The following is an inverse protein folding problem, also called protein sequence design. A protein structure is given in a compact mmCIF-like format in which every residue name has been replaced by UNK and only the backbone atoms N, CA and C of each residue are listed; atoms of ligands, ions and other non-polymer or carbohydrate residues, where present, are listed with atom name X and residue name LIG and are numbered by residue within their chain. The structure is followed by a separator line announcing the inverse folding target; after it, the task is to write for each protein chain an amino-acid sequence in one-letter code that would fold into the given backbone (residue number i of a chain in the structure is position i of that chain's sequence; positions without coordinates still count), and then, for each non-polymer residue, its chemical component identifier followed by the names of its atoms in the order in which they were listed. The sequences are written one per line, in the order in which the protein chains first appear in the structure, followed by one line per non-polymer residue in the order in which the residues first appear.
data_IF_330509760655
#
_entry.id   IF_330509760655
#
_cell.length_a   1.000
_cell.length_b   1.000
_cell.length_c   1.000
_cell.angle_alpha   90.00
_cell.angle_beta   90.00
_cell.angle_gamma   90.00
#
_symmetry.space_group_name_H-M   'P 1'
#
loop_
_entity.id
_entity.type
_entity.pdbx_description
1 polymer ?
#
# COMPACT_ATOMS: atom_id res chain seq x y z
N UNK A 1 -30.92 -46.78 1.81
CA UNK A 1 -30.29 -46.30 0.76
C UNK A 1 -28.62 -46.45 0.99
N UNK A 2 -28.08 -47.02 0.27
CA UNK A 2 -26.72 -47.22 -0.22
C UNK A 2 -25.76 -45.81 -0.90
N UNK A 3 -26.70 -45.03 -1.23
CA UNK A 3 -25.81 -44.26 -1.69
C UNK A 3 -25.18 -43.03 -1.20
N UNK A 4 -24.39 -43.02 -1.04
CA UNK A 4 -23.86 -41.06 -0.15
C UNK A 4 -24.40 -40.13 -1.26
N UNK A 5 -24.95 -38.94 -0.37
CA UNK A 5 -25.23 -37.89 -0.86
C UNK A 5 -24.32 -36.90 -1.50
N UNK A 6 -24.75 -36.09 -2.29
CA UNK A 6 -23.46 -35.19 -2.85
C UNK A 6 -24.02 -33.50 -2.17
N UNK A 7 -22.73 -32.78 -1.55
CA UNK A 7 -23.33 -31.14 -1.26
C UNK A 7 -22.59 -30.74 -1.50
N UNK A 8 -24.30 -29.09 -2.04
CA UNK A 8 -23.65 -28.43 -2.99
C UNK A 8 -23.82 -26.79 -1.92
N UNK A 9 -22.49 -26.36 -2.12
CA UNK A 9 -22.44 -25.29 -1.05
C UNK A 9 -23.10 -23.53 -2.58
N UNK A 10 -24.44 -23.04 -2.15
CA UNK A 10 -25.09 -22.43 -2.43
C UNK A 10 -25.29 -20.92 -1.97
N UNK A 11 -24.64 -20.36 -1.26
CA UNK A 11 -24.40 -18.73 -0.42
C UNK A 11 -22.78 -19.37 0.18
N UNK A 12 -22.73 -18.03 0.17
CA UNK A 12 -21.04 -17.36 0.73
C UNK A 12 -20.22 -16.59 -0.01
N UNK A 13 -19.09 -16.05 0.75
CA UNK A 13 -18.12 -15.30 0.03
C UNK A 13 -17.36 -15.85 -0.68
N UNK A 14 -17.02 -15.15 -1.54
CA UNK A 14 -15.65 -15.59 -2.53
C UNK A 14 -14.96 -14.76 -3.08
N UNK A 15 -13.75 -14.80 -3.55
CA UNK A 15 -12.59 -13.55 -3.64
C UNK A 15 -12.32 -13.24 -2.12
N UNK A 16 -12.04 -12.26 -2.50
CA UNK A 16 -11.41 -11.26 -1.87
C UNK A 16 -12.73 -10.45 -0.62
N UNK A 17 -13.41 -10.41 0.74
CA UNK A 17 -14.21 -10.09 1.27
C UNK A 17 -13.23 -9.50 2.42
N UNK A 18 -13.91 -8.11 2.73
CA UNK A 18 -13.65 -6.73 4.19
C UNK A 18 -14.15 -7.20 5.07
N UNK A 19 -15.14 -8.23 4.92
CA UNK A 19 -15.81 -8.98 6.55
C UNK A 19 -15.13 -9.93 7.38
N UNK A 20 -14.68 -10.09 8.33
CA UNK A 20 -14.67 -10.62 9.17
C UNK A 20 -15.47 -11.86 9.68
N UNK A 21 -16.40 -11.80 9.34
CA UNK A 21 -17.95 -12.67 8.94
C UNK A 21 -18.05 -13.96 7.58
N UNK A 22 -18.02 -14.74 7.89
CA UNK A 22 -18.77 -15.55 6.39
C UNK A 22 -20.06 -16.58 7.22
N UNK A 23 -20.84 -16.03 5.75
CA UNK A 23 -22.34 -17.27 6.38
C UNK A 23 -22.33 -18.02 4.72
N UNK A 24 -22.61 -19.27 5.41
CA UNK A 24 -22.88 -20.11 4.25
C UNK A 24 -23.97 -21.06 3.72
N UNK A 25 -24.68 -20.83 3.17
CA UNK A 25 -25.67 -21.83 2.65
C UNK A 25 -25.11 -23.14 1.59
N UNK A 26 -25.75 -23.82 1.84
CA UNK A 26 -25.51 -25.39 1.26
C UNK A 26 -26.92 -26.36 1.36
N UNK A 27 -26.85 -27.59 0.64
CA UNK A 27 -27.92 -28.49 0.38
C UNK A 27 -27.38 -29.74 0.23
N UNK A 28 -27.98 -30.83 0.70
CA UNK A 28 -27.54 -31.84 -0.06
C UNK A 28 -28.76 -32.67 -1.68
N UNK A 29 -28.33 -33.65 -1.92
CA UNK A 29 -28.95 -34.10 -2.64
C UNK A 29 -30.34 -35.18 -2.03
N UNK A 30 -29.84 -35.32 -1.04
CA UNK A 30 -30.88 -36.39 -0.32
C UNK A 30 -31.54 -35.55 1.12
N UNK A 31 -32.95 -35.30 0.94
CA UNK A 31 -33.66 -35.07 1.97
C UNK A 31 -33.92 -35.78 3.33
N UNK A 32 -33.45 -35.13 4.62
CA UNK A 32 -33.49 -35.43 5.80
C UNK A 32 -31.57 -35.39 5.95
N UNK A 33 -31.05 -35.66 5.02
CA UNK A 33 -29.50 -35.34 5.38
C UNK A 33 -29.19 -34.73 6.22
N UNK A 34 -28.06 -34.85 7.34
CA UNK A 34 -27.42 -34.20 8.52
C UNK A 34 -25.69 -33.77 7.79
N UNK A 35 -25.80 -32.51 8.08
CA UNK A 35 -24.20 -32.14 8.24
C UNK A 35 -23.48 -32.10 8.75
N UNK A 36 -22.43 -32.42 8.35
CA UNK A 36 -20.73 -31.89 8.77
C UNK A 36 -20.04 -30.46 8.52
N UNK A 37 -19.48 -29.55 8.95
CA UNK A 37 -18.57 -28.64 8.44
C UNK A 37 -17.23 -28.73 8.84
N UNK A 38 -16.57 -27.94 8.27
CA UNK A 38 -15.12 -28.16 8.41
C UNK A 38 -14.59 -26.29 8.30
N UNK A 39 -14.27 -26.00 9.10
CA UNK A 39 -13.39 -24.43 8.96
C UNK A 39 -11.91 -24.59 9.24
N UNK A 40 -10.84 -24.22 8.60
CA UNK A 40 -9.42 -23.99 7.85
C UNK A 40 -8.99 -25.36 8.16
N UNK A 41 -9.50 -26.66 7.61
CA UNK A 41 -8.74 -27.65 8.09
C UNK A 41 -9.19 -28.75 9.13
N UNK A 42 -10.25 -27.65 9.98
CA UNK A 42 -10.17 -28.29 11.90
C UNK A 42 -11.15 -29.68 11.61
N UNK A 43 -11.34 -30.59 12.47
CA UNK A 43 -12.36 -31.41 12.14
C UNK A 43 -13.71 -31.22 11.85
N UNK A 44 -14.48 -32.18 11.51
CA UNK A 44 -15.43 -32.00 10.69
C UNK A 44 -16.57 -32.08 12.40
N UNK A 45 -17.44 -31.12 12.43
CA UNK A 45 -18.53 -31.03 13.61
C UNK A 45 -20.18 -31.07 12.58
N UNK A 46 -20.94 -30.91 13.67
CA UNK A 46 -22.21 -30.93 12.97
C UNK A 46 -22.84 -29.12 12.84
N UNK A 47 -23.42 -28.87 11.67
CA UNK A 47 -23.40 -27.94 11.46
C UNK A 47 -25.14 -28.18 10.92
N UNK A 48 -25.91 -26.40 10.74
CA UNK A 48 -26.71 -26.37 10.10
C UNK A 48 -26.73 -25.32 8.38
N UNK A 49 -27.41 -25.16 7.61
CA UNK A 49 -27.53 -24.82 6.49
C UNK A 49 -29.07 -23.50 6.81
N UNK A 50 -28.80 -22.28 6.85
CA UNK A 50 -27.36 -21.74 7.14
C UNK A 50 -26.35 -21.62 8.27
N UNK A 51 -25.16 -21.43 7.99
CA UNK A 51 -23.72 -21.28 9.50
C UNK A 51 -23.64 -19.94 8.97
N UNK A 52 -23.13 -19.76 10.07
CA UNK A 52 -22.08 -18.11 9.71
C UNK A 52 -20.90 -18.50 11.13
N UNK A 53 -20.02 -18.11 10.88
CA UNK A 53 -18.40 -18.17 11.54
C UNK A 53 -18.07 -17.17 11.22
N UNK A 54 -17.85 -16.04 12.20
CA UNK A 54 -17.18 -14.70 12.84
C UNK A 54 -15.93 -15.16 13.60
N UNK A 55 -15.26 -13.66 13.30
CA UNK A 55 -14.02 -13.53 14.34
C UNK A 55 -12.75 -13.81 13.18
N UNK A 56 -12.57 -14.70 11.75
CA UNK A 56 -12.23 -14.77 11.20
C UNK A 56 -10.71 -13.70 10.72
N UNK A 57 -9.47 -14.63 11.14
CA UNK A 57 -8.74 -13.59 10.90
C UNK A 57 -8.03 -13.05 9.56
N UNK A 58 -7.74 -12.31 9.34
CA UNK A 58 -7.07 -11.71 8.11
C UNK A 58 -6.25 -12.77 7.04
N UNK A 59 -6.59 -13.64 6.12
CA UNK A 59 -6.02 -14.71 5.72
C UNK A 59 -6.82 -15.51 4.97
N UNK A 60 -6.32 -16.46 3.93
CA UNK A 60 -7.09 -16.92 2.97
C UNK A 60 -7.97 -18.14 4.23
N UNK A 61 -9.21 -18.67 3.80
CA UNK A 61 -10.11 -19.53 4.33
C UNK A 61 -10.28 -20.82 3.65
N UNK A 62 -10.66 -21.38 4.19
CA UNK A 62 -11.16 -22.12 2.91
C UNK A 62 -12.47 -23.27 3.88
N UNK A 63 -13.54 -23.20 3.53
CA UNK A 63 -15.08 -24.23 4.32
C UNK A 63 -15.03 -25.13 3.69
N UNK A 64 -15.63 -26.16 4.41
CA UNK A 64 -16.26 -27.43 3.65
C UNK A 64 -17.03 -27.96 4.31
N UNK A 65 -18.35 -28.76 3.49
CA UNK A 65 -19.70 -28.69 4.53
C UNK A 65 -19.58 -30.19 3.39
N UNK A 66 -20.23 -31.56 3.99
CA UNK A 66 -20.71 -33.08 3.94
C UNK A 66 -21.69 -32.94 4.26
N UNK A 67 -22.58 -33.85 3.62
CA UNK A 67 -23.67 -34.42 4.40
C UNK A 67 -23.71 -35.91 4.70
N UNK A 68 -24.53 -36.17 5.59
CA UNK A 68 -24.70 -37.81 5.52
C UNK A 68 -25.69 -38.42 6.14
N UNK A 69 -26.65 -39.12 5.22
CA UNK A 69 -27.83 -39.64 5.23
C UNK A 69 -28.38 -40.25 6.32
N UNK A 70 -29.60 -40.67 6.21
CA UNK A 70 -30.03 -41.55 7.59
C UNK A 70 -29.74 -42.79 7.82
N UNK A 71 -29.57 -43.54 6.90
CA UNK A 71 -28.10 -45.00 6.37
C UNK A 71 -26.57 -44.86 7.12
N UNK A 72 -26.58 -43.75 7.40
CA UNK A 72 -24.43 -43.65 7.88
C UNK A 72 -24.07 -43.43 6.62
N UNK A 73 -24.32 -43.04 5.32
CA UNK A 73 -23.63 -43.14 4.30
C UNK A 73 -23.01 -41.69 4.18
N UNK A 74 -21.76 -41.24 4.31
CA UNK A 74 -21.39 -39.54 4.19
C UNK A 74 -20.51 -39.51 2.82
N UNK A 75 -21.13 -37.93 2.45
CA UNK A 75 -20.57 -37.53 1.24
C UNK A 75 -18.99 -37.79 1.04
N UNK A 76 -18.26 -38.33 0.37
CA UNK A 76 -16.75 -39.33 0.31
C UNK A 76 -16.18 -37.36 -0.60
N UNK A 77 -16.76 -36.37 -1.04
CA UNK A 77 -16.78 -35.20 -1.43
C UNK A 77 -17.21 -33.90 -1.35
N UNK A 78 -16.65 -33.62 -0.11
CA UNK A 78 -17.11 -32.75 0.50
C UNK A 78 -17.16 -31.23 -0.42
N UNK A 79 -18.12 -30.81 0.05
CA UNK A 79 -18.12 -29.32 -1.21
C UNK A 79 -17.22 -28.38 -0.44
N UNK A 80 -16.67 -27.66 -1.13
CA UNK A 80 -15.41 -26.84 -0.54
C UNK A 80 -15.71 -25.51 -1.26
N UNK A 81 -15.58 -24.23 -0.09
CA UNK A 81 -15.12 -22.80 -0.21
C UNK A 81 -14.29 -21.42 -0.38
N UNK A 82 -13.62 -21.45 -0.50
CA UNK A 82 -12.41 -20.57 -0.67
C UNK A 82 -12.53 -19.57 -0.50
N UNK A 83 -11.84 -18.65 0.35
CA UNK A 83 -12.05 -16.74 0.35
C UNK A 83 -11.13 -16.25 1.26
N UNK A 84 -10.46 -14.88 1.13
CA UNK A 84 -9.82 -14.21 1.58
C UNK A 84 -10.03 -13.21 2.24
N UNK A 85 -10.32 -13.24 3.85
CA UNK A 85 -10.51 -11.69 4.27
C UNK A 85 -9.39 -11.15 4.43
N UNK A 86 -9.90 -10.24 3.63
CA UNK A 86 -8.60 -8.60 3.57
C UNK A 86 -8.99 -8.01 4.73
N UNK A 87 -8.38 -7.63 6.07
CA UNK A 87 -8.10 -6.70 6.52
C UNK A 87 -8.45 -5.24 5.75
N UNK A 88 -9.73 -4.22 6.47
CA UNK A 88 -9.73 -3.20 5.60
C UNK A 88 -9.13 -1.91 6.24
N UNK A 89 -8.61 -2.47 7.28
CA UNK A 89 -7.36 -1.81 8.16
C UNK A 89 -6.13 -1.73 7.76
N UNK A 90 -5.87 -2.46 7.46
CA UNK A 90 -4.46 -3.21 6.04
C UNK A 90 -4.94 -3.48 4.96
N UNK A 91 -5.36 -2.27 3.99
CA UNK A 91 -5.08 -2.10 2.78
C UNK A 91 -3.69 -1.85 2.39
N UNK A 92 -2.86 -2.56 1.46
CA UNK A 92 -1.58 -2.17 1.82
C UNK A 92 -1.47 -0.36 1.33
N UNK A 93 -0.83 0.24 1.58
CA UNK A 93 -0.28 1.55 1.60
C UNK A 93 0.17 1.91 0.56
N UNK A 94 -0.09 1.51 -0.59
CA UNK A 94 0.35 2.16 -1.95
C UNK A 94 -0.37 3.43 -1.64
N UNK A 95 -0.54 4.18 -0.47
CA UNK A 95 -0.55 5.73 -0.52
C UNK A 95 -0.38 6.08 -2.04
N UNK A 96 -1.15 6.81 -3.05
CA UNK A 96 -0.52 7.00 -4.21
C UNK A 96 0.70 8.00 -3.57
N UNK A 97 2.09 8.18 -4.19
CA UNK A 97 3.15 8.91 -3.46
C UNK A 97 2.25 10.40 -3.65
N UNK A 98 2.09 10.93 -2.37
CA UNK A 98 1.09 12.20 -2.07
C UNK A 98 2.04 13.33 -2.80
N UNK A 99 1.92 13.69 -3.46
CA UNK A 99 2.21 15.56 -4.21
C UNK A 99 2.05 16.52 -3.16
N UNK A 100 2.90 17.08 -2.15
CA UNK A 100 3.13 17.89 -1.44
C UNK A 100 3.67 19.30 -1.00
N UNK A 101 2.81 20.22 -0.83
CA UNK A 101 3.58 21.57 -0.94
C UNK A 101 4.02 21.98 0.83
N UNK A 102 5.37 22.33 0.74
CA UNK A 102 5.88 22.46 2.25
C UNK A 102 6.93 23.62 1.97
N UNK A 103 6.39 24.46 2.96
CA UNK A 103 6.73 25.81 3.51
C UNK A 103 7.60 25.61 4.54
N UNK A 104 8.98 25.88 4.53
CA UNK A 104 9.36 26.90 6.12
C UNK A 104 9.39 27.51 6.64
N UNK A 105 10.24 28.77 7.06
CA UNK A 105 9.63 29.53 8.00
C UNK A 105 11.34 30.49 7.77
N UNK A 106 11.39 31.79 8.19
CA UNK A 106 12.65 32.64 8.48
C UNK A 106 13.64 32.16 9.31
N UNK A 107 13.48 30.82 9.81
CA UNK A 107 14.65 30.44 10.65
C UNK A 107 14.86 28.78 9.60
N UNK A 108 16.07 28.27 10.59
CA UNK A 108 16.62 27.28 9.79
C UNK A 108 15.67 25.90 10.00
N UNK A 109 15.24 25.76 9.13
CA UNK A 109 14.44 24.07 8.97
C UNK A 109 14.63 23.33 8.47
N UNK A 110 13.90 21.94 8.76
CA UNK A 110 14.17 20.64 8.12
C UNK A 110 13.10 20.21 7.09
N UNK A 111 12.61 20.33 6.39
CA UNK A 111 11.72 19.85 5.16
C UNK A 111 12.19 18.73 4.35
N UNK A 112 10.93 17.35 4.72
CA UNK A 112 11.09 16.29 3.92
C UNK A 112 10.06 16.07 2.81
N UNK A 113 9.96 15.87 1.68
CA UNK A 113 9.00 14.99 0.84
C UNK A 113 8.64 13.60 1.17
N UNK A 114 8.43 13.00 0.40
CA UNK A 114 7.59 11.87 -0.08
C UNK A 114 8.33 11.05 -0.82
N UNK A 115 7.52 10.39 -1.53
CA UNK A 115 8.11 9.38 -2.86
C UNK A 115 7.47 9.99 -3.83
N UNK A 116 6.85 11.14 -3.95
CA UNK A 116 6.29 11.18 -5.24
C UNK A 116 6.79 13.01 -5.30
N UNK A 117 6.46 13.38 -6.25
CA UNK A 117 6.73 14.65 -6.93
C UNK A 117 6.17 16.00 -5.90
N UNK A 118 7.34 16.66 -5.26
CA UNK A 118 6.87 17.64 -4.08
C UNK A 118 7.24 18.80 -4.31
N UNK A 119 6.50 19.78 -3.57
CA UNK A 119 7.37 21.14 -3.62
C UNK A 119 8.08 21.49 -2.73
N UNK A 120 9.13 21.72 -2.25
CA UNK A 120 9.70 22.37 -0.66
C UNK A 120 10.38 23.22 -1.03
N UNK A 121 10.01 24.30 0.33
CA UNK A 121 10.06 25.81 -0.17
C UNK A 121 11.20 25.95 1.37
N UNK A 122 12.38 26.70 1.64
CA UNK A 122 13.09 26.87 2.61
C UNK A 122 12.55 28.27 3.08
N UNK A 123 12.68 29.41 2.27
CA UNK A 123 12.67 30.29 2.39
C UNK A 123 13.81 31.59 3.19
N UNK A 124 13.74 31.22 4.31
CA UNK A 124 15.19 32.09 4.86
C UNK A 124 15.67 31.31 6.10
N UNK A 125 16.82 31.29 6.04
CA UNK A 125 18.01 30.48 7.16
C UNK A 125 19.21 29.77 6.55
N UNK A 126 18.86 28.75 7.48
CA UNK A 126 19.95 27.72 6.67
C UNK A 126 19.48 26.27 6.85
N UNK A 127 18.79 26.17 6.01
CA UNK A 127 17.79 25.12 5.39
C UNK A 127 18.17 23.92 5.02
N UNK A 128 17.39 22.70 5.51
CA UNK A 128 17.52 21.26 5.11
C UNK A 128 16.70 20.56 4.26
N UNK A 129 16.34 20.75 2.72
CA UNK A 129 15.52 20.56 2.18
C UNK A 129 15.89 18.93 1.51
N UNK A 130 14.87 17.74 2.00
CA UNK A 130 14.82 16.60 0.92
C UNK A 130 13.91 15.69 0.36
N UNK A 131 13.82 16.07 -0.99
CA UNK A 131 12.90 15.70 -2.04
C UNK A 131 13.04 13.91 -2.05
N UNK A 132 13.84 13.10 -2.01
CA UNK A 132 13.89 11.53 -1.84
C UNK A 132 13.32 11.05 -3.19
N UNK A 133 12.34 11.05 -3.49
CA UNK A 133 12.06 10.08 -4.64
C UNK A 133 11.08 10.59 -5.70
N UNK A 134 10.87 10.84 -6.67
CA UNK A 134 9.82 11.55 -7.18
C UNK A 134 10.86 12.51 -8.52
N UNK A 135 9.62 14.08 -9.01
CA UNK A 135 10.25 14.64 -9.57
C UNK A 135 10.01 16.14 -8.90
N UNK A 136 10.80 16.76 -8.07
CA UNK A 136 10.95 17.46 -6.96
C UNK A 136 11.70 18.98 -7.31
N UNK A 137 10.69 19.81 -6.70
CA UNK A 137 10.61 21.56 -6.22
C UNK A 137 11.64 21.80 -5.75
N UNK A 138 13.10 21.96 -5.39
CA UNK A 138 13.42 22.79 -4.12
C UNK A 138 13.71 24.01 -4.28
N UNK A 139 12.95 24.95 -3.64
CA UNK A 139 13.34 26.15 -3.18
C UNK A 139 14.20 26.46 -2.02
N UNK A 140 15.18 26.58 -2.13
CA UNK A 140 16.27 27.28 -0.82
C UNK A 140 15.63 28.31 -0.15
N UNK A 141 16.05 29.48 -0.89
CA UNK A 141 15.59 30.81 -0.62
C UNK A 141 16.94 31.94 0.22
N UNK A 142 17.06 32.01 1.09
CA UNK A 142 17.77 33.15 1.92
C UNK A 142 18.65 32.46 2.56
N UNK A 143 19.72 32.69 2.18
CA UNK A 143 20.84 32.26 3.38
C UNK A 143 21.54 31.15 3.33
N UNK A 144 22.32 29.69 4.04
CA UNK A 144 22.98 29.12 3.64
C UNK A 144 22.19 27.41 3.25
N UNK A 145 21.96 27.01 2.36
CA UNK A 145 20.88 25.77 2.19
C UNK A 145 21.60 24.71 1.99
N UNK A 146 21.23 23.52 2.06
CA UNK A 146 21.40 22.44 1.78
C UNK A 146 20.43 21.49 1.19
N UNK A 147 20.21 21.63 -0.18
CA UNK A 147 19.33 20.99 -0.96
C UNK A 147 19.84 19.50 -1.32
N UNK A 148 18.96 18.57 -1.00
CA UNK A 148 19.16 17.08 -1.61
C UNK A 148 18.21 16.41 -2.18
N UNK A 149 17.74 17.02 -3.60
CA UNK A 149 16.83 16.54 -4.49
C UNK A 149 16.59 15.30 -4.31
N UNK A 150 17.10 13.69 -4.94
CA UNK A 150 16.90 12.66 -4.42
C UNK A 150 17.04 11.82 -5.97
N UNK A 151 15.97 11.08 -6.08
CA UNK A 151 15.66 10.68 -7.15
C UNK A 151 14.47 10.47 -8.17
N UNK A 152 15.11 11.22 -9.45
CA UNK A 152 14.26 11.61 -10.22
C UNK A 152 14.45 12.54 -10.90
N UNK A 153 13.60 13.65 -11.85
CA UNK A 153 14.09 14.43 -12.50
C UNK A 153 13.64 16.01 -12.04
N UNK A 154 14.33 16.56 -11.00
CA UNK A 154 14.38 17.62 -10.49
C UNK A 154 14.78 18.87 -10.47
N UNK A 155 13.99 20.05 -10.08
CA UNK A 155 14.21 21.04 -10.17
C UNK A 155 14.87 22.24 -8.72
N UNK A 156 16.42 22.45 -9.11
CA UNK A 156 16.52 23.17 -7.45
C UNK A 156 16.82 24.80 -8.32
N UNK A 157 16.29 25.66 -6.70
CA UNK A 157 16.19 26.95 -7.29
C UNK A 157 16.99 27.73 -5.72
N UNK A 158 18.88 27.84 -6.15
CA UNK A 158 19.76 28.20 -5.36
C UNK A 158 19.95 29.46 -5.20
N UNK A 159 19.50 30.20 -6.26
CA UNK A 159 19.79 31.89 -6.33
C UNK A 159 19.63 33.22 -5.38
N UNK A 160 18.48 32.67 -4.21
CA UNK A 160 19.09 33.86 -2.98
C UNK A 160 19.23 33.66 -2.30
N UNK A 161 20.44 32.86 -2.07
CA UNK A 161 21.30 32.39 -0.73
C UNK A 161 22.62 32.42 -1.07
N UNK A 162 22.96 31.66 0.31
CA UNK A 162 24.69 31.71 0.83
C UNK A 162 25.31 30.91 0.42
N UNK A 163 26.20 30.69 -0.42
CA UNK A 163 26.82 29.45 -0.52
C UNK A 163 26.40 28.01 -0.08
N UNK A 164 25.31 27.73 -1.00
CA UNK A 164 24.23 26.65 -0.51
C UNK A 164 25.14 25.04 -1.30
N UNK A 165 24.80 24.04 -0.65
CA UNK A 165 25.71 22.81 -1.24
C UNK A 165 24.49 22.51 -1.91
N UNK A 166 24.20 21.69 -2.70
CA UNK A 166 23.27 20.97 -3.67
C UNK A 166 23.88 19.66 -4.05
N UNK A 167 23.35 18.42 -3.80
CA UNK A 167 23.41 16.80 -4.23
C UNK A 167 22.24 16.97 -4.75
N UNK A 168 22.16 16.63 -6.41
CA UNK A 168 21.04 16.15 -7.26
C UNK A 168 20.68 14.77 -7.16
N UNK A 169 21.51 14.18 -6.92
CA UNK A 169 21.17 12.52 -7.29
C UNK A 169 21.22 11.54 -8.18
N UNK A 170 20.15 11.42 -8.19
CA UNK A 170 19.98 10.10 -9.75
C UNK A 170 18.86 10.39 -10.17
N UNK A 171 19.37 10.56 -11.86
CA UNK A 171 17.71 11.34 -13.06
C UNK A 171 18.67 12.64 -13.83
N UNK A 172 17.81 13.01 -14.37
CA UNK A 172 18.13 14.49 -14.86
C UNK A 172 17.68 15.92 -14.71
N UNK A 173 18.46 16.32 -13.89
CA UNK A 173 18.29 17.78 -12.72
C UNK A 173 18.11 18.91 -13.13
N UNK A 174 17.27 19.53 -12.96
CA UNK A 174 17.73 21.40 -13.34
C UNK A 174 17.93 21.89 -12.38
N UNK A 175 19.47 22.80 -12.10
CA UNK A 175 19.77 23.48 -11.12
C UNK A 175 20.25 25.03 -11.67
N UNK A 176 19.14 26.09 -10.71
CA UNK A 176 19.77 27.57 -11.18
C UNK A 176 19.91 27.49 -9.48
N UNK A 177 21.38 27.94 -10.01
CA UNK A 177 22.59 28.08 -8.78
C UNK A 177 23.50 29.35 -8.70
N UNK A 178 23.50 29.91 -7.72
CA UNK A 178 24.92 31.21 -8.08
C UNK A 178 26.49 30.79 -8.21
N UNK A 179 27.08 31.90 -8.36
CA UNK A 179 28.73 31.03 -8.30
C UNK A 179 29.00 30.73 -6.90
N UNK A 180 28.60 31.12 -6.11
CA UNK A 180 28.94 30.70 -4.37
C UNK A 180 29.03 29.18 -3.92
N UNK A 181 28.00 28.54 -4.74
CA UNK A 181 27.16 27.13 -4.92
C UNK A 181 28.20 26.23 -4.98
N UNK A 182 28.03 25.28 -4.16
CA UNK A 182 28.82 24.12 -4.73
C UNK A 182 27.32 23.33 -4.29
N UNK A 183 27.80 23.00 -5.87
CA UNK A 183 26.98 21.84 -6.26
C UNK A 183 27.30 20.41 -6.88
N UNK A 184 27.15 19.06 -6.40
CA UNK A 184 27.83 18.23 -6.46
C UNK A 184 27.99 17.94 -8.11
N UNK A 185 28.61 16.91 -8.25
CA UNK A 185 28.85 16.62 -9.46
C UNK A 185 27.60 15.05 -10.52
N UNK A 186 26.94 14.83 -9.67
CA UNK A 186 26.01 14.51 -9.72
C UNK A 186 24.55 15.39 -10.89
N UNK A 187 24.72 16.34 -10.80
CA UNK A 187 23.88 17.50 -11.16
C UNK A 187 24.16 17.38 -13.13
N UNK A 188 23.00 17.72 -13.51
CA UNK A 188 23.29 17.61 -15.24
C UNK A 188 23.39 18.46 -15.73
N UNK A 189 21.97 19.24 -15.71
CA UNK A 189 22.01 20.67 -15.85
C UNK A 189 22.05 21.42 -14.92
N UNK A 190 23.08 22.71 -15.14
CA UNK A 190 23.36 23.51 -14.16
C UNK A 190 23.34 25.19 -14.62
N UNK A 191 22.40 26.07 -14.65
CA UNK A 191 22.02 27.24 -14.96
C UNK A 191 22.89 28.42 -14.14
N UNK A 192 23.73 28.39 -14.47
CA UNK A 192 24.60 30.04 -13.25
C UNK A 192 24.84 30.85 -14.07
N UNK A 193 23.81 31.96 -13.00
CA UNK A 193 23.65 33.60 -12.85
C UNK A 193 25.40 34.12 -12.88
N UNK A 194 25.65 34.48 -13.78
CA UNK A 194 26.80 35.84 -13.65
C UNK A 194 27.83 35.54 -14.84
N UNK A 195 27.72 34.25 -15.44
CA UNK A 195 28.40 33.88 -16.52
C UNK A 195 28.50 34.53 -17.94
N UNK A 196 29.16 35.72 -18.54
CA UNK A 196 28.49 35.69 -19.84
C UNK A 196 29.29 34.94 -20.69
N UNK A 197 28.97 34.51 -21.64
CA UNK A 197 29.76 34.01 -22.88
C UNK A 197 30.15 34.68 -23.55
#
# INVERSE_FOLDING_TARGET
DGTPPETTITAGPSGQVKTTSASFEFTSSETGSRFDCSLDGRPFAACSSPTTHAALAPGAHTFSARATDAAGNSDPTPAVRTWTVINPKRAPRSRPSQNITRTGTARRDVLRGTRGPDVLRGLGGADLLYGLRGNDVLLGGRGQDRLLAGAGSDVVQAKDGVRDTIACGLGRDVVYADRADRIARDCEVVHRSGWRS
#
